data_IF_645694920689
#
_entry.id   IF_645694920689
#
_cell.length_a   1.000
_cell.length_b   1.000
_cell.length_c   1.000
_cell.angle_alpha   90.00
_cell.angle_beta   90.00
_cell.angle_gamma   90.00
#
_symmetry.space_group_name_H-M   'P 1'
#
loop_
_entity.id
_entity.type
_entity.pdbx_description
1 polymer ?
#
# COMPACT_ATOMS: atom_id res chain seq x y z
N UNK A 1 -4.42 -18.77 20.98
CA UNK A 1 -2.80 -18.77 20.68
C UNK A 1 -2.73 -19.55 19.54
N UNK A 2 -2.78 -20.38 19.23
CA UNK A 2 -2.71 -21.23 18.14
C UNK A 2 -3.21 -20.55 16.46
N UNK A 3 -3.85 -19.99 16.84
CA UNK A 3 -4.93 -19.14 15.92
C UNK A 3 -4.48 -18.06 15.68
N UNK A 4 -3.80 -17.04 16.55
CA UNK A 4 -3.45 -16.04 16.35
C UNK A 4 -1.97 -16.11 15.14
N UNK A 5 -1.33 -17.24 15.55
CA UNK A 5 -0.27 -17.72 14.97
C UNK A 5 -0.08 -17.86 13.76
N UNK A 6 -1.36 -18.34 13.01
CA UNK A 6 -1.89 -19.39 11.92
C UNK A 6 -1.86 -18.06 10.97
N UNK A 7 -2.67 -16.97 11.32
CA UNK A 7 -3.36 -15.89 11.43
C UNK A 7 -1.56 -14.79 10.63
N UNK A 8 -1.16 -14.82 11.39
CA UNK A 8 0.75 -13.83 11.39
C UNK A 8 1.37 -14.86 10.37
N UNK A 9 1.31 -16.15 10.28
CA UNK A 9 1.94 -16.82 9.18
C UNK A 9 1.05 -16.51 7.68
N UNK A 10 -0.43 -16.54 7.48
CA UNK A 10 -0.67 -16.11 6.07
C UNK A 10 -0.78 -15.13 6.23
N UNK A 11 -0.50 -13.92 6.66
CA UNK A 11 -0.29 -12.63 6.84
C UNK A 11 1.69 -12.38 5.38
N UNK A 12 2.08 -13.36 6.48
CA UNK A 12 3.48 -13.44 5.82
C UNK A 12 3.76 -14.05 4.77
N UNK A 13 2.88 -15.21 4.55
CA UNK A 13 2.93 -15.84 2.99
C UNK A 13 2.05 -14.89 1.91
N UNK A 14 1.28 -14.06 2.46
CA UNK A 14 0.89 -13.27 1.30
C UNK A 14 1.73 -12.07 0.77
N UNK A 15 2.06 -11.69 1.88
CA UNK A 15 3.52 -10.47 0.89
C UNK A 15 4.35 -11.59 0.67
N UNK A 16 5.32 -12.48 1.03
CA UNK A 16 6.21 -13.25 0.27
C UNK A 16 5.51 -13.62 -1.55
N UNK A 17 4.13 -13.75 -1.18
CA UNK A 17 3.28 -14.06 -2.80
C UNK A 17 3.26 -12.68 -3.63
N UNK A 18 3.05 -11.52 -3.30
CA UNK A 18 2.84 -10.78 -3.32
C UNK A 18 4.33 -9.69 -4.32
N UNK A 19 5.28 -10.32 -3.49
CA UNK A 19 6.91 -9.84 -3.69
C UNK A 19 6.96 -10.73 -5.14
N UNK A 20 7.16 -11.90 -5.16
CA UNK A 20 7.15 -12.93 -6.14
C UNK A 20 6.08 -12.28 -6.87
N UNK A 21 4.69 -12.26 -7.26
CA UNK A 21 3.97 -11.93 -8.47
C UNK A 21 4.74 -10.49 -8.92
N UNK A 22 4.71 -9.56 -7.77
CA UNK A 22 5.49 -8.05 -8.33
C UNK A 22 6.75 -8.85 -9.65
N UNK A 23 7.72 -9.54 -8.67
CA UNK A 23 9.07 -9.98 -9.57
C UNK A 23 8.14 -10.59 -10.89
N UNK A 24 7.43 -11.49 -10.97
CA UNK A 24 7.27 -11.81 -12.18
C UNK A 24 7.18 -11.49 -13.26
N UNK A 25 5.84 -9.92 -12.71
CA UNK A 25 5.06 -9.51 -13.95
C UNK A 25 6.54 -8.44 -14.45
N UNK A 26 7.04 -7.89 -13.05
CA UNK A 26 8.36 -6.92 -13.81
C UNK A 26 9.16 -7.43 -14.82
N UNK A 27 9.60 -8.70 -14.82
CA UNK A 27 10.49 -9.65 -15.52
C UNK A 27 9.77 -9.63 -17.14
N UNK A 28 8.36 -9.61 -16.85
CA UNK A 28 7.80 -9.91 -18.39
C UNK A 28 8.33 -8.43 -19.53
N UNK A 29 8.26 -8.77 -20.64
CA UNK A 29 8.69 -7.89 -21.77
C UNK A 29 7.89 -7.07 -21.99
N UNK A 30 8.14 -5.80 -21.73
CA UNK A 30 7.80 -4.52 -21.71
C UNK A 30 7.07 -4.06 -23.46
N UNK A 31 7.47 -4.52 -23.83
CA UNK A 31 7.08 -4.75 -25.56
C UNK A 31 7.48 -3.33 -26.56
N UNK A 32 6.84 -2.95 -27.38
CA UNK A 32 7.67 -2.26 -28.04
C UNK A 32 7.38 -0.67 -27.54
N UNK A 33 8.67 0.16 -28.14
CA UNK A 33 8.72 1.29 -27.90
C UNK A 33 7.50 2.42 -27.71
N UNK A 34 6.77 2.17 -28.37
CA UNK A 34 5.18 2.97 -28.68
C UNK A 34 4.61 2.64 -27.17
N UNK A 35 4.67 1.33 -26.90
CA UNK A 35 4.35 0.75 -25.47
C UNK A 35 4.35 1.16 -24.02
N UNK A 36 5.81 1.39 -24.34
CA UNK A 36 6.65 1.74 -23.14
C UNK A 36 6.24 3.51 -22.84
N UNK A 37 6.35 4.05 -24.04
CA UNK A 37 5.94 5.50 -23.74
C UNK A 37 4.63 5.72 -23.82
N UNK A 38 3.86 5.06 -23.86
CA UNK A 38 2.37 4.85 -23.44
C UNK A 38 2.27 4.75 -22.01
N UNK A 39 2.98 3.23 -21.51
CA UNK A 39 2.92 2.71 -20.05
C UNK A 39 3.63 4.27 -19.16
N UNK A 40 4.76 4.47 -19.58
CA UNK A 40 5.57 5.97 -18.61
C UNK A 40 4.38 6.81 -18.64
N UNK A 41 3.46 7.26 -19.55
CA UNK A 41 2.80 8.23 -18.67
C UNK A 41 1.30 8.52 -18.78
N UNK A 42 1.04 6.98 -18.20
CA UNK A 42 0.02 6.59 -17.54
C UNK A 42 0.60 6.21 -16.02
N UNK A 43 1.83 5.89 -16.38
CA UNK A 43 2.71 5.64 -14.63
C UNK A 43 2.47 7.23 -13.89
N UNK A 44 2.88 8.08 -14.79
CA UNK A 44 3.15 9.42 -14.35
C UNK A 44 1.81 10.04 -13.69
N UNK A 45 1.01 10.17 -14.43
CA UNK A 45 -0.34 10.54 -14.22
C UNK A 45 -0.56 9.60 -13.17
N UNK A 46 -0.67 8.50 -13.15
CA UNK A 46 -0.91 7.53 -11.47
C UNK A 46 -0.18 8.10 -10.07
N UNK A 47 0.69 7.98 -10.53
CA UNK A 47 1.69 8.00 -9.40
C UNK A 47 1.37 10.38 -9.20
N UNK A 48 1.16 10.67 -9.60
CA UNK A 48 0.25 12.49 -9.52
C UNK A 48 -0.92 11.98 -8.77
N UNK A 49 -1.98 11.70 -9.24
CA UNK A 49 -3.00 10.89 -8.48
C UNK A 49 -2.94 10.52 -7.35
N UNK A 50 -2.32 9.47 -7.01
CA UNK A 50 -1.98 8.84 -6.06
C UNK A 50 -1.14 9.43 -4.53
N UNK A 51 -0.17 10.38 -5.44
CA UNK A 51 0.03 11.57 -4.15
C UNK A 51 -0.54 12.50 -3.84
N UNK A 52 -1.89 12.73 -4.55
CA UNK A 52 -2.57 13.75 -3.96
C UNK A 52 -3.49 12.97 -3.04
N UNK A 53 -3.91 11.86 -3.35
CA UNK A 53 -4.53 11.05 -2.78
C UNK A 53 -4.74 10.80 -1.44
N UNK A 54 -3.51 10.23 -1.15
CA UNK A 54 -2.63 9.95 -0.16
C UNK A 54 -2.34 10.94 0.92
N UNK A 55 -1.92 11.97 0.20
CA UNK A 55 -1.62 13.19 1.02
C UNK A 55 -2.66 13.82 1.47
N UNK A 56 -4.01 13.83 0.95
CA UNK A 56 -5.36 14.04 1.71
C UNK A 56 -5.84 12.90 2.69
N UNK A 57 -5.70 12.02 2.35
CA UNK A 57 -5.98 10.38 3.06
C UNK A 57 -4.70 10.83 4.48
N UNK A 58 -3.40 11.28 4.30
CA UNK A 58 -2.89 11.56 5.43
C UNK A 58 -3.15 12.51 6.58
N UNK A 59 -3.44 13.47 6.11
CA UNK A 59 -4.19 15.08 6.84
C UNK A 59 -4.77 14.16 7.35
N UNK A 60 -6.35 13.28 6.89
CA UNK A 60 -7.66 12.48 7.67
C UNK A 60 -7.18 12.12 8.53
N UNK A 61 -6.24 11.33 8.60
CA UNK A 61 -5.51 9.98 9.32
C UNK A 61 -4.99 10.81 10.67
N UNK A 62 -4.14 11.91 10.33
CA UNK A 62 -3.39 12.36 11.53
C UNK A 62 -4.45 13.39 12.26
N UNK A 63 -5.79 13.47 11.86
CA UNK A 63 -6.71 14.70 12.41
C UNK A 63 -7.32 13.34 13.48
N UNK A 64 -7.63 11.72 12.58
CA UNK A 64 -8.61 10.82 13.56
C UNK A 64 -7.54 10.16 14.37
N UNK A 65 -6.33 10.37 14.14
CA UNK A 65 -5.26 9.58 14.95
C UNK A 65 -5.05 10.32 16.46
N UNK A 66 -4.86 11.99 15.97
CA UNK A 66 -5.12 13.04 17.34
C UNK A 66 -6.19 12.83 18.08
N UNK A 67 -7.45 12.77 17.23
CA UNK A 67 -8.58 12.41 18.09
C UNK A 67 -8.98 10.82 19.15
N UNK A 68 -8.11 9.76 18.31
CA UNK A 68 -8.40 8.72 19.09
C UNK A 68 -7.09 8.61 20.25
N UNK A 69 -6.32 9.13 20.08
CA UNK A 69 -5.06 9.43 21.49
C UNK A 69 -5.96 10.16 22.43
N UNK A 70 -6.45 11.08 22.20
CA UNK A 70 -7.42 12.49 23.10
C UNK A 70 -8.67 11.69 23.70
N UNK A 71 -9.39 11.19 23.04
CA UNK A 71 -11.00 10.23 23.26
C UNK A 71 -10.85 9.01 23.88
N UNK A 72 -9.71 8.81 23.14
CA UNK A 72 -9.46 6.94 24.29
C UNK A 72 -8.32 6.34 24.68
N UNK A 73 -7.18 6.32 23.87
CA UNK A 73 -5.91 5.77 24.28
C UNK A 73 -4.94 5.72 23.46
N UNK A 74 -3.44 5.95 23.93
CA UNK A 74 -2.54 5.97 22.87
C UNK A 74 -2.60 4.39 21.86
N UNK A 75 -3.05 3.57 22.76
CA UNK A 75 -3.18 2.11 22.32
C UNK A 75 -4.23 1.86 21.30
N UNK A 76 -4.79 2.64 21.18
CA UNK A 76 -6.21 2.55 20.11
C UNK A 76 -5.66 3.65 19.02
N UNK A 77 -5.22 4.77 19.67
CA UNK A 77 -4.34 5.46 18.30
C UNK A 77 -3.07 5.08 17.52
N UNK A 78 -2.47 4.21 18.05
CA UNK A 78 -1.56 3.61 17.45
C UNK A 78 -2.11 2.32 16.68
N UNK A 79 -2.81 1.57 17.21
CA UNK A 79 -3.75 0.45 16.42
C UNK A 79 -4.79 1.17 14.83
N UNK A 80 -4.95 2.21 15.08
CA UNK A 80 -5.89 3.11 13.94
C UNK A 80 -4.59 3.12 12.50
#
# INVERSE_FOLDING_TARGET
MTIITAVIACGLLSVLYAIWATRSVLASDQGNQRMQEISAAIREGAQAYLARQYTTIAVVGIVVLLLAWWLLSITSAIGF
#
